data_IF_963063026448
#
_entry.id   IF_963063026448
#
_cell.length_a   1.000
_cell.length_b   1.000
_cell.length_c   1.000
_cell.angle_alpha   90.00
_cell.angle_beta   90.00
_cell.angle_gamma   90.00
#
_symmetry.space_group_name_H-M   'P 1'
#
loop_
_entity.id
_entity.type
_entity.pdbx_description
1 polymer ?
#
# COMPACT_ATOMS: atom_id res chain seq x y z
N UNK A 1 -10.09 5.28 -0.23
CA UNK A 1 -10.03 5.92 -1.68
C UNK A 1 -10.81 6.77 -2.26
N UNK A 2 -12.04 6.88 -2.77
CA UNK A 2 -13.07 7.56 -2.94
C UNK A 2 -13.11 9.05 -2.90
N UNK A 3 -13.33 9.10 -1.01
CA UNK A 3 -13.16 10.66 -0.97
C UNK A 3 -11.39 11.11 -0.91
N UNK A 4 -10.47 10.54 -1.19
CA UNK A 4 -9.13 10.91 -1.70
C UNK A 4 -9.18 11.72 -2.97
N UNK A 5 -9.86 11.13 -4.20
CA UNK A 5 -9.94 11.71 -5.68
C UNK A 5 -11.03 12.61 -5.62
N UNK A 6 -12.48 12.26 -4.69
CA UNK A 6 -13.55 12.74 -4.54
C UNK A 6 -13.61 14.39 -4.40
N UNK A 7 -12.89 14.65 -3.08
CA UNK A 7 -12.60 16.06 -2.61
C UNK A 7 -11.83 17.24 -3.22
N UNK A 8 -10.27 17.06 -3.72
CA UNK A 8 -9.59 17.38 -4.49
C UNK A 8 -10.59 18.18 -5.89
N UNK A 9 -11.53 17.14 -6.37
CA UNK A 9 -11.82 17.49 -7.36
C UNK A 9 -13.25 18.61 -7.36
N UNK A 10 -14.01 17.81 -6.01
CA UNK A 10 -14.81 18.88 -5.63
C UNK A 10 -14.68 20.63 -5.29
N UNK A 11 -13.42 20.71 -4.79
CA UNK A 11 -12.33 21.77 -4.28
C UNK A 11 -12.29 22.75 -5.40
N UNK A 12 -12.04 21.98 -6.63
CA UNK A 12 -11.67 22.97 -7.93
C UNK A 12 -13.08 23.18 -8.81
N UNK A 13 -14.06 22.38 -8.37
CA UNK A 13 -15.33 23.02 -9.26
C UNK A 13 -15.95 21.78 -10.23
N UNK A 14 -14.68 20.81 -10.21
CA UNK A 14 -14.97 19.75 -11.33
C UNK A 14 -16.20 18.96 -10.50
N UNK A 15 -16.47 18.04 -11.43
CA UNK A 15 -17.83 16.79 -11.74
C UNK A 15 -16.99 15.41 -11.32
N UNK A 16 -17.51 15.01 -10.10
CA UNK A 16 -17.09 13.20 -10.35
C UNK A 16 -18.06 12.17 -10.41
N UNK A 17 -17.65 11.01 -11.09
CA UNK A 17 -18.03 9.66 -11.70
C UNK A 17 -17.13 8.82 -10.76
N UNK A 18 -17.80 8.18 -9.44
CA UNK A 18 -16.82 7.39 -8.67
C UNK A 18 -17.47 5.66 -9.47
N UNK A 19 -16.66 4.86 -9.93
CA UNK A 19 -16.81 3.02 -10.01
C UNK A 19 -16.35 2.22 -8.66
N UNK A 20 -16.55 2.17 -7.64
CA UNK A 20 -16.28 1.33 -6.57
C UNK A 20 -16.06 -0.18 -7.18
N UNK A 21 -15.48 -0.18 -6.37
CA UNK A 21 -14.91 -2.53 -6.60
C UNK A 21 -16.55 -2.61 -6.08
N UNK A 22 -16.94 -3.89 -6.90
CA UNK A 22 -18.34 -4.41 -6.98
C UNK A 22 -18.69 -5.03 -5.79
N UNK A 23 -17.23 -5.86 -5.21
CA UNK A 23 -17.09 -6.39 -4.00
C UNK A 23 -17.54 -5.28 -2.42
N UNK A 24 -17.52 -4.37 -2.45
CA UNK A 24 -17.40 -3.07 -1.39
C UNK A 24 -18.04 -2.02 -1.76
N UNK A 25 -19.59 -1.76 -2.25
CA UNK A 25 -19.64 -0.88 -2.79
C UNK A 25 -20.83 0.21 -1.52
N UNK A 26 -20.87 -0.27 -0.55
CA UNK A 26 -21.92 0.05 0.22
C UNK A 26 -21.43 1.79 0.81
N UNK A 27 -19.90 1.45 1.12
CA UNK A 27 -19.47 2.63 1.83
C UNK A 27 -19.24 4.24 0.53
N UNK A 28 -19.47 3.97 -0.81
CA UNK A 28 -19.27 4.91 -1.93
C UNK A 28 -20.70 5.23 -1.93
N UNK A 29 -22.21 4.28 -1.59
CA UNK A 29 -23.53 4.77 -1.90
C UNK A 29 -23.44 5.35 -0.59
N UNK A 30 -22.59 5.39 0.54
CA UNK A 30 -23.29 6.21 2.08
C UNK A 30 -22.60 7.77 1.26
N UNK A 31 -21.09 7.97 0.79
CA UNK A 31 -20.60 8.39 0.57
C UNK A 31 -21.89 9.69 -0.32
N UNK A 32 -22.36 9.25 -1.28
CA UNK A 32 -23.06 9.34 -2.39
C UNK A 32 -24.42 10.14 -1.66
N UNK A 33 -25.47 9.49 -0.97
CA UNK A 33 -26.17 9.58 0.21
C UNK A 33 -25.78 10.85 1.01
N UNK A 34 -24.25 10.90 1.80
CA UNK A 34 -23.87 11.65 2.38
C UNK A 34 -24.01 13.23 1.27
N UNK A 35 -23.48 13.63 0.54
CA UNK A 35 -23.24 14.88 -0.31
C UNK A 35 -24.29 15.14 -0.78
N UNK A 36 -25.38 14.52 -1.41
CA UNK A 36 -27.06 14.98 -1.14
C UNK A 36 -27.34 15.65 -0.27
N UNK A 37 -27.14 14.99 0.87
CA UNK A 37 -27.36 15.57 1.99
C UNK A 37 -26.95 16.69 2.50
N UNK A 38 -25.43 17.20 1.79
CA UNK A 38 -24.80 17.99 2.34
C UNK A 38 -25.33 19.36 1.33
N UNK A 39 -26.67 18.72 0.03
CA UNK A 39 -26.61 19.95 -0.93
C UNK A 39 -26.05 19.95 -2.11
N UNK A 40 -24.99 19.09 -1.89
CA UNK A 40 -24.77 18.86 -3.69
C UNK A 40 -25.72 19.41 -5.16
N UNK A 41 -25.46 19.66 -5.49
CA UNK A 41 -26.67 20.20 -7.11
C UNK A 41 -26.40 18.62 -7.76
N UNK A 42 -27.35 18.17 -8.28
CA UNK A 42 -27.89 16.84 -8.88
C UNK A 42 -27.04 16.70 -10.08
N UNK A 43 -26.55 15.72 -10.19
CA UNK A 43 -25.07 15.42 -11.31
C UNK A 43 -23.60 15.86 -10.87
N UNK A 44 -23.45 16.64 -10.22
CA UNK A 44 -21.94 16.90 -9.48
C UNK A 44 -21.24 15.82 -8.81
N UNK A 45 -22.17 14.75 -8.47
CA UNK A 45 -21.38 13.48 -7.38
C UNK A 45 -22.04 12.47 -7.97
N UNK A 46 -21.84 11.31 -8.87
CA UNK A 46 -22.34 10.39 -9.56
C UNK A 46 -22.10 8.83 -9.08
N UNK A 47 -22.24 7.86 -8.62
CA UNK A 47 -21.68 6.81 -7.87
C UNK A 47 -21.99 5.49 -8.65
N UNK A 48 -21.35 5.08 -9.56
CA UNK A 48 -21.81 3.72 -10.43
C UNK A 48 -21.35 2.93 -10.15
N UNK A 49 -22.23 1.61 -9.75
CA UNK A 49 -22.45 0.16 -9.74
C UNK A 49 -21.75 -0.85 -10.62
N UNK A 50 -21.02 -1.79 -10.27
CA UNK A 50 -21.42 -2.93 -11.51
C UNK A 50 -21.24 -3.98 -10.38
N UNK A 51 -21.33 -5.19 -11.07
CA UNK A 51 -21.52 -6.60 -10.86
C UNK A 51 -19.91 -6.98 -10.92
N UNK A 52 -19.78 -8.27 -10.31
CA UNK A 52 -18.41 -8.94 -10.49
C UNK A 52 -17.80 -9.01 -11.59
N UNK A 53 -18.58 -9.60 -12.43
CA UNK A 53 -19.05 -10.36 -13.47
C UNK A 53 -18.69 -9.71 -14.76
N UNK A 54 -19.29 -8.47 -14.06
CA UNK A 54 -19.59 -7.18 -15.37
C UNK A 54 -18.21 -6.29 -15.29
N UNK A 55 -17.16 -6.14 -14.31
CA UNK A 55 -16.29 -5.47 -14.02
C UNK A 55 -15.26 -5.91 -14.96
N UNK A 56 -14.80 -5.17 -15.72
CA UNK A 56 -13.49 -5.05 -16.39
C UNK A 56 -12.32 -5.54 -15.77
N UNK A 57 -10.95 -6.27 -16.30
CA UNK A 57 -10.04 -6.12 -15.28
C UNK A 57 -9.19 -4.70 -15.22
N UNK A 58 -9.99 -3.80 -13.98
CA UNK A 58 -9.47 -2.49 -13.90
C UNK A 58 -7.81 -2.50 -13.57
N UNK A 59 -6.78 -3.16 -14.73
CA UNK A 59 -5.72 -2.72 -14.06
C UNK A 59 -4.90 -1.89 -14.98
N UNK A 60 -4.16 -0.49 -13.94
CA UNK A 60 -4.12 0.69 -14.45
C UNK A 60 -3.07 0.67 -15.76
N UNK A 61 -2.18 -0.30 -16.13
CA UNK A 61 -1.34 -0.11 -17.54
C UNK A 61 -2.87 -0.43 -18.59
N UNK A 62 -3.39 -1.35 -18.34
CA UNK A 62 -5.12 -1.06 -19.31
C UNK A 62 -5.81 0.08 -19.37
N UNK A 63 -5.97 0.57 -18.58
CA UNK A 63 -6.85 1.85 -18.36
C UNK A 63 -5.89 3.16 -18.79
N UNK A 64 -4.97 2.89 -18.81
CA UNK A 64 -3.97 4.25 -19.27
C UNK A 64 -3.48 3.52 -21.09
N UNK A 65 -3.30 2.28 -21.28
CA UNK A 65 -3.88 1.72 -22.57
C UNK A 65 -5.33 2.51 -23.76
N UNK A 66 -5.94 2.32 -23.03
CA UNK A 66 -7.22 2.96 -23.30
C UNK A 66 -7.79 4.09 -23.38
N UNK A 67 -6.76 4.80 -22.49
CA UNK A 67 -6.78 6.40 -22.43
C UNK A 67 -6.51 6.72 -23.39
N UNK A 68 -5.10 6.08 -24.18
CA UNK A 68 -4.34 6.56 -24.84
C UNK A 68 -4.63 7.51 -26.06
N UNK A 69 -6.25 6.84 -26.62
CA UNK A 69 -6.87 7.84 -28.19
C UNK A 69 -7.59 9.08 -27.44
N UNK A 70 -7.68 9.46 -26.43
CA UNK A 70 -8.58 10.74 -25.95
C UNK A 70 -7.49 11.29 -25.16
N UNK A 71 -6.26 10.68 -25.35
CA UNK A 71 -5.55 11.99 -24.84
C UNK A 71 -5.86 12.19 -22.86
N UNK A 72 -6.46 11.83 -22.19
CA UNK A 72 -7.45 11.90 -21.03
C UNK A 72 -5.67 11.75 -20.23
N UNK A 73 -6.14 12.74 -18.95
CA UNK A 73 -5.32 13.20 -18.35
C UNK A 73 -5.15 11.99 -17.10
N UNK A 74 -4.40 11.11 -16.69
CA UNK A 74 -4.36 10.39 -15.71
C UNK A 74 -4.09 10.72 -14.33
N UNK A 75 -4.30 9.92 -13.46
CA UNK A 75 -3.64 10.01 -12.21
C UNK A 75 -3.85 8.24 -11.60
N UNK A 76 -2.66 7.72 -11.05
CA UNK A 76 -2.96 6.39 -11.27
C UNK A 76 -1.66 6.13 -9.96
N UNK A 77 -1.88 5.11 -8.67
CA UNK A 77 -2.19 4.85 -7.99
C UNK A 77 -1.72 3.35 -7.69
N UNK A 78 -0.98 2.53 -8.00
CA UNK A 78 -1.11 1.20 -8.64
C UNK A 78 -0.69 0.39 -7.75
N UNK A 79 -0.19 0.18 -6.28
CA UNK A 79 0.02 -0.72 -5.31
C UNK A 79 1.47 -0.47 -5.05
N UNK A 80 2.14 -1.40 -4.45
CA UNK A 80 3.49 -1.47 -4.32
C UNK A 80 4.28 -2.57 -3.74
N UNK A 81 5.70 -2.50 -3.56
CA UNK A 81 6.12 -4.08 -2.91
C UNK A 81 7.39 -3.00 -1.71
N UNK A 82 6.65 -2.46 -1.11
CA UNK A 82 7.41 -1.55 -0.03
C UNK A 82 8.36 -2.31 0.59
N UNK A 83 9.57 -1.93 0.51
CA UNK A 83 10.74 -2.55 1.78
C UNK A 83 10.71 -1.83 3.15
N UNK A 84 10.61 -2.61 4.33
CA UNK A 84 11.05 -2.01 5.03
C UNK A 84 12.83 -1.95 5.46
N UNK A 85 13.47 -1.69 6.15
CA UNK A 85 14.76 -1.47 6.16
C UNK A 85 15.40 -1.28 7.90
N UNK A 86 15.75 -2.30 8.34
CA UNK A 86 15.77 -1.92 10.09
C UNK A 86 17.80 -2.19 10.35
N UNK A 87 18.40 -0.92 10.15
CA UNK A 87 19.32 -1.01 11.04
C UNK A 87 19.82 -1.58 12.37
N UNK A 88 21.54 -1.75 12.69
CA UNK A 88 21.26 -2.27 13.86
C UNK A 88 21.09 -1.28 15.06
N UNK A 89 21.32 0.19 14.66
CA UNK A 89 21.21 1.10 15.55
C UNK A 89 20.15 1.73 15.64
N UNK A 90 18.87 1.21 15.24
CA UNK A 90 17.89 1.52 15.54
C UNK A 90 17.04 1.40 17.15
N UNK A 91 15.78 1.50 17.51
CA UNK A 91 15.29 1.42 18.34
C UNK A 91 14.63 -0.36 17.96
N UNK A 92 15.18 -1.05 18.77
CA UNK A 92 14.16 -2.57 18.04
C UNK A 92 13.15 -3.07 18.36
N UNK A 93 12.43 -2.11 19.59
CA UNK A 93 11.51 -2.61 19.85
C UNK A 93 10.69 -1.63 19.65
N UNK A 94 10.64 -0.78 19.31
CA UNK A 94 9.97 0.20 18.41
C UNK A 94 9.78 -0.28 16.71
N UNK A 95 10.95 -0.94 15.82
CA UNK A 95 11.35 -0.88 14.51
C UNK A 95 10.26 -2.41 14.64
N UNK A 96 10.56 -3.33 15.68
CA UNK A 96 9.88 -4.44 15.66
C UNK A 96 8.08 -3.88 15.57
N UNK A 97 7.22 -2.60 16.89
CA UNK A 97 6.12 -3.04 16.72
C UNK A 97 5.62 -1.81 15.63
N UNK A 98 6.22 -1.02 14.82
CA UNK A 98 6.08 -0.52 13.80
C UNK A 98 6.08 -1.25 12.65
N UNK A 99 6.85 -2.29 12.08
CA UNK A 99 7.30 -3.06 11.26
C UNK A 99 5.58 -3.98 11.16
N UNK A 100 5.46 -4.68 12.60
CA UNK A 100 4.31 -5.16 12.64
C UNK A 100 3.16 -4.56 12.16
N UNK A 101 2.85 -3.13 12.68
CA UNK A 101 2.06 -2.40 12.31
C UNK A 101 1.87 -2.17 10.63
N UNK A 102 2.61 -2.19 9.95
CA UNK A 102 3.14 -1.73 8.87
C UNK A 102 2.53 -3.14 8.05
N UNK A 103 3.16 -3.92 8.12
CA UNK A 103 2.46 -5.24 7.41
C UNK A 103 1.59 -5.45 7.57
N UNK A 104 0.44 -5.65 8.89
CA UNK A 104 -0.18 -6.86 9.06
C UNK A 104 -1.63 -5.66 9.54
N UNK A 105 -1.43 -4.58 9.45
CA UNK A 105 -2.74 -3.75 9.05
C UNK A 105 -3.37 -4.29 7.95
N UNK A 106 -4.49 -3.97 8.32
CA UNK A 106 -6.03 -4.82 7.57
C UNK A 106 -5.38 -6.29 6.93
N UNK A 107 -4.93 -7.14 7.47
CA UNK A 107 -3.94 -8.42 7.06
C UNK A 107 -3.05 -8.18 6.04
N UNK A 108 -2.55 -6.37 5.61
CA UNK A 108 -1.49 -6.67 4.82
C UNK A 108 -2.36 -6.18 3.51
N UNK A 109 -3.54 -5.72 3.19
CA UNK A 109 -4.13 -5.81 2.06
C UNK A 109 -4.57 -3.84 2.30
N UNK A 110 -3.24 -2.91 2.14
CA UNK A 110 -2.97 -2.03 1.64
C UNK A 110 -1.66 -1.97 0.75
N UNK A 111 -2.16 -0.64 -0.31
CA UNK A 111 -0.70 -0.33 -1.05
C UNK A 111 0.64 -0.10 -0.16
N UNK A 112 0.30 0.83 0.98
CA UNK A 112 1.63 1.00 1.49
C UNK A 112 1.87 0.05 2.71
N UNK A 113 1.12 -1.12 2.36
CA UNK A 113 1.78 -2.27 3.42
C UNK A 113 3.33 -2.69 3.28
N UNK A 114 3.96 -3.40 3.85
CA UNK A 114 5.66 -3.81 3.96
C UNK A 114 5.11 -5.25 3.10
N UNK A 115 6.33 -5.76 2.21
CA UNK A 115 6.02 -6.74 2.07
C UNK A 115 6.97 -7.43 2.05
N UNK A 116 8.49 -6.80 2.14
CA UNK A 116 9.96 -7.24 2.28
C UNK A 116 10.64 -6.71 3.31
N UNK A 117 10.60 -7.26 4.71
CA UNK A 117 11.71 -6.39 6.00
C UNK A 117 12.91 -6.96 5.35
N UNK A 118 13.72 -6.41 5.66
CA UNK A 118 14.74 -6.31 5.24
C UNK A 118 15.54 -6.04 6.94
N UNK A 119 16.50 -6.71 7.38
CA UNK A 119 17.26 -6.45 8.73
C UNK A 119 18.39 -6.60 9.08
N UNK A 120 19.07 -6.08 9.39
CA UNK A 120 20.31 -5.84 9.78
C UNK A 120 21.30 -7.07 10.11
N UNK A 121 22.42 -7.71 9.53
CA UNK A 121 22.71 -9.32 10.07
C UNK A 121 22.74 -9.38 11.53
N UNK A 122 23.18 -7.93 12.46
CA UNK A 122 23.58 -8.22 13.89
C UNK A 122 22.11 -8.55 14.97
N UNK A 123 20.86 -7.73 13.94
CA UNK A 123 19.50 -7.46 15.01
C UNK A 123 18.75 -8.86 13.99
N UNK A 124 19.13 -9.14 13.40
CA UNK A 124 18.11 -10.45 12.40
C UNK A 124 17.19 -11.13 13.32
N UNK A 125 18.57 -12.30 14.16
CA UNK A 125 17.70 -13.08 14.78
C UNK A 125 16.54 -12.46 16.21
N UNK A 126 17.45 -11.44 16.70
CA UNK A 126 16.30 -10.63 17.84
C UNK A 126 14.73 -10.32 17.31
N UNK A 127 14.77 -9.42 16.15
CA UNK A 127 13.72 -8.92 15.54
C UNK A 127 12.86 -10.27 15.00
N UNK A 128 13.42 -10.85 14.64
CA UNK A 128 12.90 -12.10 13.92
C UNK A 128 12.08 -12.80 15.35
N UNK A 129 12.44 -13.41 16.05
CA UNK A 129 12.08 -13.94 17.03
C UNK A 129 10.67 -12.63 18.11
N UNK A 130 10.89 -11.86 17.83
CA UNK A 130 9.87 -10.61 18.46
C UNK A 130 8.94 -9.98 17.57
N UNK A 131 8.60 -10.10 16.61
CA UNK A 131 8.11 -10.22 15.31
C UNK A 131 7.28 -11.19 15.41
N UNK A 132 8.19 -12.27 15.35
CA UNK A 132 6.95 -13.52 15.40
C UNK A 132 5.76 -13.61 16.89
N UNK A 133 6.56 -13.11 17.77
CA UNK A 133 5.92 -13.40 18.95
C UNK A 133 5.08 -12.72 19.01
N UNK A 134 4.74 -10.91 18.14
CA UNK A 134 3.59 -10.06 18.29
C UNK A 134 2.48 -10.96 17.25
N UNK A 135 3.09 -11.15 16.34
CA UNK A 135 2.07 -11.77 14.87
C UNK A 135 1.80 -13.03 15.46
N UNK A 136 2.05 -13.95 16.74
CA UNK A 136 1.32 -15.10 17.35
C UNK A 136 0.10 -14.85 18.44
N UNK A 137 0.44 -12.92 18.71
CA UNK A 137 -0.69 -13.12 19.56
C UNK A 137 -1.65 -12.06 18.92
N UNK A 138 -2.05 -12.38 17.66
CA UNK A 138 -3.32 -11.74 16.75
C UNK A 138 -4.48 -12.61 16.97
N UNK A 139 -5.49 -11.82 17.48
CA UNK A 139 -6.51 -12.43 17.66
C UNK A 139 -7.54 -12.31 15.80
N UNK A 140 -7.60 -12.91 15.81
CA UNK A 140 -8.27 -13.45 14.43
C UNK A 140 -9.82 -13.87 14.23
N UNK A 141 -10.39 -12.84 13.69
CA UNK A 141 -12.25 -13.12 14.56
C UNK A 141 -12.94 -12.14 13.09
N UNK A 142 -14.22 -12.23 13.94
CA UNK A 142 -15.09 -10.97 13.39
C UNK A 142 -15.06 -9.64 13.70
N UNK A 143 -14.53 -8.60 13.00
CA UNK A 143 -14.33 -7.14 13.19
C UNK A 143 -15.16 -6.18 14.03
N UNK A 144 -16.54 -6.72 14.65
CA UNK A 144 -17.33 -6.93 15.36
C UNK A 144 -17.10 -7.23 16.89
N UNK A 145 -16.64 -8.03 16.99
CA UNK A 145 -16.21 -8.68 18.37
C UNK A 145 -14.71 -8.11 19.33
N UNK A 146 -15.26 -7.77 20.65
CA UNK A 146 -14.29 -7.36 21.04
C UNK A 146 -13.05 -8.46 21.26
N UNK A 147 -12.06 -7.38 21.31
CA UNK A 147 -10.71 -8.55 21.50
C UNK A 147 -10.38 -8.90 20.06
N UNK A 148 -11.17 -8.65 18.84
CA UNK A 148 -10.45 -9.16 17.68
C UNK A 148 -9.88 -7.73 17.32
N UNK A 149 -8.35 -8.25 16.70
CA UNK A 149 -7.10 -7.62 15.87
C UNK A 149 -7.07 -7.36 14.44
N UNK A 150 -7.94 -8.53 14.02
CA UNK A 150 -7.80 -8.85 12.49
C UNK A 150 -8.83 -9.46 12.15
N UNK A 151 -9.18 -9.32 10.69
CA UNK A 151 -10.25 -9.53 10.51
C UNK A 151 -9.95 -10.58 9.27
N UNK A 152 -11.04 -10.70 8.21
CA UNK A 152 -10.82 -11.69 6.84
C UNK A 152 -10.24 -11.10 5.46
N UNK A 153 -9.76 -12.03 4.84
CA UNK A 153 -9.08 -11.41 3.71
C UNK A 153 -10.30 -11.01 2.50
N UNK A 154 -10.26 -10.07 1.54
CA UNK A 154 -11.47 -9.79 0.90
C UNK A 154 -12.22 -11.17 0.10
N UNK A 155 -11.36 -12.00 -0.38
CA UNK A 155 -12.02 -12.54 -1.05
C UNK A 155 -11.38 -14.51 -1.26
N UNK A 156 -11.12 -15.45 -1.81
CA UNK A 156 -9.79 -16.76 -1.79
C UNK A 156 -8.84 -15.96 -2.92
N UNK A 157 -9.05 -15.53 -4.03
CA UNK A 157 -8.44 -15.25 -4.78
C UNK A 157 -6.74 -14.49 -3.79
N UNK A 158 -7.31 -13.38 -3.01
CA UNK A 158 -6.51 -13.08 -2.09
C UNK A 158 -5.32 -14.06 -1.54
N UNK A 159 -6.27 -14.88 -0.24
CA UNK A 159 -5.80 -16.09 -0.18
C UNK A 159 -5.24 -17.14 -0.70
N UNK A 160 -5.39 -17.44 -2.12
CA UNK A 160 -4.46 -18.24 -3.54
C UNK A 160 -3.15 -17.79 -3.34
N UNK A 161 -3.09 -16.36 -3.67
CA UNK A 161 -2.15 -15.63 -3.42
C UNK A 161 -1.07 -15.79 -2.85
N UNK A 162 -1.65 -15.63 -1.28
CA UNK A 162 -0.47 -15.35 -0.03
C UNK A 162 -0.15 -17.33 -0.14
N UNK A 163 -0.79 -18.23 -0.69
CA UNK A 163 -0.86 -19.89 -0.40
C UNK A 163 0.73 -19.73 -1.42
N UNK A 164 0.01 -19.47 -2.70
CA UNK A 164 1.43 -19.42 -3.95
C UNK A 164 2.79 -18.96 -3.63
N UNK A 165 2.65 -17.63 -2.70
CA UNK A 165 4.03 -17.02 -2.41
C UNK A 165 4.42 -17.42 -1.37
N UNK A 166 3.79 -18.07 0.06
CA UNK A 166 4.37 -19.09 0.70
C UNK A 166 5.17 -20.43 0.21
N UNK A 167 4.27 -21.26 -0.66
CA UNK A 167 4.81 -22.33 -1.31
C UNK A 167 6.18 -21.99 -2.08
N UNK A 168 6.01 -21.29 -2.90
CA UNK A 168 6.85 -21.03 -3.80
C UNK A 168 8.55 -20.27 -3.20
N UNK A 169 8.59 -19.47 -2.20
CA UNK A 169 9.37 -19.28 -0.77
C UNK A 169 10.23 -20.45 -0.08
N UNK A 170 9.02 -21.01 0.35
CA UNK A 170 9.08 -22.95 1.19
C UNK A 170 10.12 -23.90 -0.02
N UNK A 171 9.77 -23.62 -0.98
CA UNK A 171 9.94 -24.63 -2.45
C UNK A 171 11.58 -24.23 -2.60
N UNK A 172 11.65 -23.02 -2.82
CA UNK A 172 13.25 -22.37 -2.74
C UNK A 172 13.94 -22.17 -1.24
N UNK A 173 13.35 -22.56 -0.38
CA UNK A 173 14.17 -22.48 1.07
C UNK A 173 13.93 -21.69 2.02
N UNK A 174 12.93 -21.04 2.19
CA UNK A 174 12.46 -20.04 3.15
C UNK A 174 12.00 -21.19 4.06
N UNK A 175 12.45 -20.41 5.57
CA UNK A 175 12.15 -21.29 6.40
C UNK A 175 10.57 -20.46 7.12
N UNK A 176 9.65 -21.48 7.71
CA UNK A 176 8.20 -20.95 8.30
C UNK A 176 8.28 -20.59 9.46
N UNK A 177 8.73 -19.43 10.34
CA UNK A 177 8.93 -19.37 11.28
C UNK A 177 7.54 -18.69 12.44
N UNK A 178 6.23 -18.43 11.84
CA UNK A 178 4.82 -18.25 11.70
C UNK A 178 4.42 -19.13 10.74
N UNK A 179 3.48 -20.15 11.62
CA UNK A 179 2.70 -21.01 10.64
C UNK A 179 1.43 -20.61 10.79
N UNK A 180 0.99 -19.49 9.15
CA UNK A 180 -0.03 -19.17 9.06
C UNK A 180 -0.89 -20.55 8.27
N UNK A 181 -2.37 -20.14 7.83
CA UNK A 181 -2.98 -21.00 7.18
C UNK A 181 -4.63 -20.76 7.02
N UNK A 182 -5.22 -21.08 5.99
CA UNK A 182 -6.83 -21.24 6.20
C UNK A 182 -7.32 -21.41 7.50
N UNK A 183 -8.05 -20.26 8.02
CA UNK A 183 -9.11 -20.74 9.22
C UNK A 183 -10.80 -20.80 9.02
N UNK A 184 -10.58 -22.09 8.44
CA UNK A 184 -12.10 -22.30 8.06
C UNK A 184 -13.62 -22.14 8.82
N UNK A 185 -12.93 -22.66 10.34
CA UNK A 185 -13.45 -22.31 11.09
C UNK A 185 -14.41 -21.01 11.52
N UNK A 186 -13.98 -19.87 11.38
CA UNK A 186 -14.11 -18.88 11.17
C UNK A 186 -14.61 -18.23 9.79
N UNK A 187 -15.01 -18.97 8.68
CA UNK A 187 -15.49 -18.44 7.43
C UNK A 187 -14.13 -18.83 6.23
N UNK A 188 -15.13 -18.79 5.31
CA UNK A 188 -13.98 -19.28 3.83
C UNK A 188 -12.80 -17.99 3.45
N UNK A 189 -13.15 -17.27 4.11
CA UNK A 189 -11.86 -15.90 3.87
C UNK A 189 -11.04 -15.67 5.00
N UNK A 190 -11.08 -16.58 6.15
CA UNK A 190 -9.77 -16.10 7.10
C UNK A 190 -9.00 -16.97 7.12
N UNK A 191 -7.66 -16.30 7.27
CA UNK A 191 -6.46 -16.54 7.34
C UNK A 191 -5.53 -16.04 8.29
N UNK A 192 -4.80 -17.61 8.94
CA UNK A 192 -3.73 -16.80 9.78
C UNK A 192 -2.72 -16.56 8.87
N UNK A 193 -1.75 -15.31 9.48
CA UNK A 193 -0.49 -15.09 9.13
C UNK A 193 0.68 -15.85 9.22
N UNK A 194 1.03 -15.62 8.27
CA UNK A 194 2.12 -16.44 7.87
C UNK A 194 3.92 -15.45 8.32
N UNK A 195 5.13 -15.75 8.60
CA UNK A 195 6.22 -14.98 8.92
C UNK A 195 7.16 -15.82 8.16
N UNK A 196 7.74 -15.64 7.57
CA UNK A 196 9.14 -16.77 6.97
C UNK A 196 10.07 -15.86 7.07
N UNK A 197 11.24 -16.87 7.19
CA UNK A 197 12.69 -16.41 7.35
C UNK A 197 13.27 -17.21 6.47
N UNK A 198 15.02 -16.65 6.50
CA UNK A 198 15.49 -17.04 5.17
C UNK A 198 15.41 -16.83 3.64
N UNK A 199 14.93 -15.76 3.19
CA UNK A 199 14.02 -15.58 2.21
C UNK A 199 15.50 -14.75 1.64
N UNK A 200 15.40 -15.05 -0.10
CA UNK A 200 16.51 -14.96 -0.92
C UNK A 200 15.68 -14.03 -2.46
N UNK A 201 16.62 -13.84 -2.88
CA UNK A 201 16.01 -12.58 -3.96
C UNK A 201 15.37 -13.74 -5.75
N UNK A 202 15.35 -14.72 -5.03
CA UNK A 202 14.99 -15.74 -5.93
C UNK A 202 13.16 -16.02 -5.79
N UNK A 203 12.92 -15.73 -4.91
CA UNK A 203 11.36 -15.80 -4.25
C UNK A 203 10.55 -14.51 -5.01
N UNK A 204 9.17 -15.09 -5.36
CA UNK A 204 8.37 -14.18 -5.66
C UNK A 204 7.70 -13.22 -4.85
N UNK A 205 7.82 -13.34 -3.46
CA UNK A 205 7.60 -12.65 -2.17
C UNK A 205 8.57 -11.18 -2.61
N UNK A 206 9.64 -11.46 -3.02
CA UNK A 206 10.65 -10.24 -3.44
C UNK A 206 10.11 -9.75 -4.55
N UNK A 207 9.45 -9.82 -5.65
CA UNK A 207 9.65 -9.41 -6.71
C UNK A 207 8.28 -8.91 -7.09
N UNK A 208 6.71 -9.89 -6.52
CA UNK A 208 5.82 -9.78 -6.07
C UNK A 208 5.03 -8.75 -5.23
N UNK A 209 3.71 -8.23 -5.33
CA UNK A 209 3.01 -7.71 -4.21
C UNK A 209 2.15 -8.85 -3.72
N UNK A 210 2.25 -9.37 -2.18
CA UNK A 210 1.21 -10.49 -1.87
C UNK A 210 -0.03 -9.82 -1.51
N UNK A 211 -0.07 -8.42 -1.19
CA UNK A 211 -1.14 -7.97 -1.09
C UNK A 211 -1.96 -8.91 0.52
N UNK A 212 -1.27 -9.24 1.53
CA UNK A 212 -1.65 -10.49 2.22
C UNK A 212 -1.05 -10.51 3.41
N UNK A 213 -1.39 -11.66 4.45
CA UNK A 213 -0.77 -11.62 5.62
C UNK A 213 0.09 -12.68 5.98
N UNK A 214 1.60 -12.09 4.84
CA UNK A 214 2.78 -12.89 5.05
C UNK A 214 3.85 -11.89 5.02
N UNK A 215 4.57 -12.07 6.42
CA UNK A 215 6.00 -11.70 6.68
C UNK A 215 7.27 -12.21 5.81
N UNK A 216 7.90 -11.13 5.07
CA UNK A 216 9.38 -11.92 4.14
C UNK A 216 10.44 -11.05 5.36
N UNK A 217 11.39 -11.74 5.88
CA UNK A 217 12.26 -11.20 6.56
C UNK A 217 13.80 -11.71 5.71
N UNK A 218 14.20 -10.54 5.38
CA UNK A 218 15.57 -10.94 4.69
C UNK A 218 16.60 -10.31 5.61
N UNK A 219 17.79 -10.67 5.27
CA UNK A 219 19.19 -10.65 5.88
C UNK A 219 19.78 -9.73 5.29
N UNK A 220 20.15 -8.48 5.64
CA UNK A 220 21.31 -7.37 5.18
C UNK A 220 22.79 -7.36 5.73
N UNK A 221 23.54 -7.33 4.91
CA UNK A 221 25.10 -6.98 5.84
C UNK A 221 25.10 -5.03 5.13
N UNK A 222 24.85 -4.72 4.60
CA UNK A 222 25.40 -3.25 4.16
C UNK A 222 24.72 -2.48 3.95
N UNK A 223 24.30 -1.05 4.05
CA UNK A 223 23.32 -0.11 3.30
C UNK A 223 23.33 0.08 1.77
N UNK A 224 24.48 0.00 1.46
CA UNK A 224 24.77 -0.19 0.01
C UNK A 224 24.23 -1.49 -0.73
N UNK A 225 24.57 -2.69 0.02
CA UNK A 225 23.28 -3.93 -0.52
C UNK A 225 21.96 -3.70 -0.55
N UNK A 226 21.47 -3.07 0.52
CA UNK A 226 20.19 -3.22 0.83
C UNK A 226 19.31 -1.91 0.28
N UNK A 227 20.12 -1.02 0.06
CA UNK A 227 19.49 0.25 -1.03
C UNK A 227 19.45 -0.29 -2.56
N UNK A 228 20.56 -1.17 -3.00
CA UNK A 228 20.53 -2.18 -4.49
C UNK A 228 18.92 -2.63 -4.38
N UNK A 229 18.64 -3.70 -3.87
CA UNK A 229 17.66 -4.42 -3.96
C UNK A 229 16.35 -4.06 -3.40
N UNK A 230 16.47 -2.92 -2.46
CA UNK A 230 15.31 -1.80 -2.31
C UNK A 230 14.79 -1.16 -3.79
N UNK A 231 16.00 -0.87 -4.53
CA UNK A 231 15.62 -0.28 -6.08
C UNK A 231 15.25 -0.89 -7.17
N UNK A 232 15.79 -2.22 -6.66
CA UNK A 232 15.24 -3.35 -8.18
C UNK A 232 14.01 -3.84 -8.33
N UNK A 233 12.89 -3.07 -7.54
CA UNK A 233 11.55 -3.07 -8.02
C UNK A 233 10.76 -2.32 -8.94
N UNK A 234 10.41 -2.99 -9.39
CA UNK A 234 9.47 -1.93 -10.40
C UNK A 234 8.24 -0.96 -9.96
N UNK A 235 8.15 -1.43 -8.36
CA UNK A 235 7.01 -0.19 -7.86
C UNK A 235 8.37 1.05 -6.97
N UNK A 236 7.65 1.35 -6.50
CA UNK A 236 7.90 2.67 -6.35
C UNK A 236 7.00 3.71 -5.13
N UNK A 237 6.12 3.02 -4.73
CA UNK A 237 4.60 3.88 -3.58
C UNK A 237 5.75 4.30 -2.12
N UNK A 238 5.71 3.23 -1.59
CA UNK A 238 6.50 3.42 -0.15
C UNK A 238 7.42 2.49 0.75
N UNK A 239 7.60 3.27 1.20
CA UNK A 239 9.37 2.37 2.04
C UNK A 239 9.14 2.89 3.39
N UNK A 240 10.01 2.28 3.99
CA UNK A 240 9.96 2.29 5.65
C UNK A 240 11.83 1.68 5.81
N UNK A 241 12.33 3.40 7.12
CA UNK A 241 13.26 3.22 7.14
C UNK A 241 13.60 3.43 8.80
N UNK A 242 14.50 2.50 9.24
CA UNK A 242 14.53 2.40 11.16
C UNK A 242 15.92 2.40 11.28
N UNK A 243 16.51 3.58 11.77
CA UNK A 243 17.73 4.08 12.09
C UNK A 243 17.34 4.95 13.32
N UNK A 244 19.23 5.30 13.75
CA UNK A 244 19.08 6.68 14.91
C UNK A 244 20.14 7.29 14.02
N UNK A 245 20.95 6.94 13.20
CA UNK A 245 21.77 7.42 12.59
C UNK A 245 21.32 8.27 11.75
N UNK A 246 21.46 9.98 11.54
CA UNK A 246 21.23 10.83 10.50
C UNK A 246 21.59 10.62 9.07
N UNK A 247 22.63 10.10 9.06
CA UNK A 247 23.41 9.96 8.29
C UNK A 247 22.94 8.87 7.16
N UNK A 248 23.01 8.01 7.30
CA UNK A 248 21.89 6.37 7.19
C UNK A 248 20.40 7.18 6.81
N UNK A 249 20.05 7.48 7.62
CA UNK A 249 18.50 8.17 7.10
C UNK A 249 18.25 9.05 6.13
N UNK A 250 19.34 10.35 6.08
CA UNK A 250 19.44 11.06 5.14
C UNK A 250 19.82 10.08 3.83
N UNK A 251 20.32 9.08 3.72
CA UNK A 251 21.41 8.55 2.48
C UNK A 251 20.10 7.58 1.70
N UNK A 252 19.43 6.68 2.89
CA UNK A 252 18.55 6.19 2.41
C UNK A 252 17.46 7.16 1.72
N UNK A 253 16.98 8.08 2.59
CA UNK A 253 15.69 8.64 2.12
C UNK A 253 16.05 9.52 0.45
N UNK A 254 17.09 9.93 0.43
CA UNK A 254 17.20 10.59 -0.28
C UNK A 254 17.30 9.15 -2.03
N UNK A 255 18.05 8.42 -1.86
CA UNK A 255 18.37 7.48 -2.14
C UNK A 255 17.25 6.04 -2.96
N UNK A 256 16.39 6.04 -1.85
CA UNK A 256 15.83 5.15 -2.28
C UNK A 256 14.52 5.51 -3.47
N UNK A 257 14.08 4.81 -4.53
CA UNK A 257 13.02 5.11 -5.36
C UNK A 257 11.58 4.75 -5.06
N UNK A 258 11.01 6.06 -4.22
CA UNK A 258 9.81 5.42 -3.80
C UNK A 258 9.54 6.96 -3.73
N UNK A 259 7.95 7.29 -3.91
CA UNK A 259 7.35 8.31 -3.57
C UNK A 259 6.90 9.15 -2.45
N UNK A 260 7.31 7.66 -1.28
CA UNK A 260 7.20 7.84 0.30
C UNK A 260 8.11 7.21 1.06
N UNK A 261 9.08 7.71 1.81
CA UNK A 261 9.75 7.33 2.55
C UNK A 261 9.36 7.50 4.15
N UNK A 262 9.34 6.66 5.12
CA UNK A 262 8.77 7.31 6.33
C UNK A 262 10.00 6.78 7.38
N UNK A 263 10.39 7.22 8.69
CA UNK A 263 11.62 6.66 9.20
C UNK A 263 11.10 6.35 10.41
N UNK A 264 11.14 5.59 11.36
CA UNK A 264 10.94 5.24 12.75
C UNK A 264 9.55 5.30 12.76
N UNK A 265 8.27 5.37 11.62
CA UNK A 265 7.30 5.01 12.33
C UNK A 265 6.24 4.29 11.09
N UNK A 266 5.43 3.41 11.37
CA UNK A 266 4.42 3.17 10.47
C UNK A 266 3.33 3.73 9.76
N UNK A 267 3.41 5.07 10.12
CA UNK A 267 2.02 6.32 9.77
C UNK A 267 2.40 7.01 9.33
N UNK A 268 2.06 7.54 8.04
CA UNK A 268 2.52 8.55 7.48
C UNK A 268 1.61 9.04 6.15
N UNK A 269 0.28 8.60 6.85
CA UNK A 269 -1.28 8.99 5.76
C UNK A 269 -1.61 10.19 6.47
N UNK A 270 -1.35 10.95 5.70
CA UNK A 270 -2.01 12.78 6.44
C UNK A 270 -3.12 13.25 5.32
N UNK A 271 -3.75 14.07 4.57
CA UNK A 271 -4.73 15.42 4.21
C UNK A 271 -3.61 16.12 3.26
N UNK A 272 -2.50 16.51 4.45
CA UNK A 272 -1.34 17.67 3.79
C UNK A 272 0.03 16.99 3.27
N UNK A 273 -0.20 15.89 3.70
CA UNK A 273 0.96 14.73 2.69
C UNK A 273 0.84 14.62 1.06
N UNK A 274 1.98 14.68 0.71
CA UNK A 274 1.72 13.88 -0.72
C UNK A 274 1.67 12.74 -0.90
N UNK A 275 0.51 12.03 -0.99
CA UNK A 275 0.50 10.32 -1.70
C UNK A 275 0.27 9.91 -2.92
N UNK A 276 1.39 9.04 -3.26
CA UNK A 276 1.87 8.37 -4.73
C UNK A 276 2.81 7.93 -5.17
N UNK A 277 3.08 7.07 -6.13
CA UNK A 277 4.20 6.28 -6.37
C UNK A 277 4.83 7.31 -7.08
N UNK A 278 6.23 6.57 -7.77
CA UNK A 278 7.20 6.72 -9.01
C UNK A 278 6.93 5.29 -9.71
N UNK A 279 8.06 4.97 -10.94
CA UNK A 279 8.06 3.34 -11.61
C UNK A 279 6.47 3.21 -12.14
N UNK A 280 6.39 2.04 -11.66
CA UNK A 280 4.95 1.23 -12.22
C UNK A 280 3.94 1.35 -10.93
N UNK A 281 4.33 1.61 -9.89
CA UNK A 281 3.34 2.14 -9.08
C UNK A 281 2.56 3.69 -9.43
N UNK A 282 2.75 4.34 -10.35
CA UNK A 282 1.84 4.95 -10.94
C UNK A 282 2.71 6.56 -10.98
N UNK A 283 1.84 7.48 -11.30
CA UNK A 283 2.06 8.88 -11.24
C UNK A 283 0.86 10.37 -11.02
N UNK A 284 1.44 11.35 -10.97
CA UNK A 284 0.31 11.67 -10.15
C UNK A 284 0.31 11.87 -8.47
N UNK A 285 -0.31 12.84 -7.89
CA UNK A 285 0.06 13.08 -6.09
C UNK A 285 -1.73 12.77 -5.41
N UNK A 286 -1.82 12.33 -4.34
CA UNK A 286 -2.94 12.70 -3.68
C UNK A 286 -2.81 12.93 -1.99
N UNK A 287 -3.57 14.24 -2.00
CA UNK A 287 -3.48 14.68 -0.67
C UNK A 287 -2.50 16.02 -1.20
N UNK A 288 -1.98 16.72 0.05
CA UNK A 288 -1.31 17.80 0.05
C UNK A 288 -2.11 18.90 -0.71
N UNK A 289 -1.18 20.14 -0.94
CA UNK A 289 -1.86 21.24 -2.10
C UNK A 289 -1.18 20.71 -3.66
N UNK A 290 -0.40 19.35 -3.77
CA UNK A 290 -0.19 18.55 -5.07
C UNK A 290 -1.32 17.85 -5.63
N UNK A 291 -2.17 17.13 -4.58
CA UNK A 291 -3.18 16.29 -5.20
C UNK A 291 -4.63 17.30 -5.75
N UNK A 292 -4.37 18.19 -6.33
CA UNK A 292 -5.75 19.06 -6.50
C UNK A 292 -5.13 19.60 -8.21
N UNK A 293 -3.75 19.36 -8.40
CA UNK A 293 -3.08 19.63 -9.60
C UNK A 293 -3.72 18.62 -11.06
N UNK A 294 -3.89 17.41 -10.51
CA UNK A 294 -4.92 16.34 -11.24
C UNK A 294 -6.00 16.68 -11.81
N UNK A 295 -6.82 17.54 -11.28
CA UNK A 295 -7.57 18.27 -11.41
C UNK A 295 -7.84 19.14 -12.22
N UNK A 296 -6.87 20.23 -12.21
CA UNK A 296 -6.66 21.15 -13.10
C UNK A 296 -6.12 21.59 -14.20
N UNK A 297 -6.20 22.45 -15.05
CA UNK A 297 -5.66 23.40 -16.09
C UNK A 297 -5.27 24.48 -15.79
N UNK A 298 -3.57 24.76 -16.24
CA UNK A 298 -2.75 25.90 -16.21
C UNK A 298 -3.30 26.52 -17.60
N UNK A 299 -4.28 27.93 -17.75
CA UNK A 299 -4.07 28.80 -18.75
C UNK A 299 -3.26 29.75 -18.36
N UNK A 300 -2.37 30.34 -19.91
CA UNK A 300 -1.77 31.37 -19.63
C UNK A 300 -2.63 32.57 -20.10
N UNK A 301 -2.83 33.84 -19.62
CA UNK A 301 -3.51 35.10 -20.47
C UNK A 301 -2.20 35.76 -20.65
N UNK A 302 -2.34 36.60 -22.22
CA UNK A 302 -1.27 37.71 -22.60
C UNK A 302 -2.18 38.90 -22.75
N UNK A 303 -2.49 40.08 -21.65
CA UNK A 303 -3.11 41.36 -22.17
C UNK A 303 -2.64 42.44 -22.52
N UNK A 304 -2.38 42.75 -23.76
CA UNK A 304 -1.61 43.76 -24.26
C UNK A 304 -2.61 45.25 -24.58
N UNK A 305 -2.48 45.93 -24.75
CA UNK A 305 -3.44 47.21 -25.15
C UNK A 305 -4.77 47.33 -24.73
N UNK A 306 -5.47 46.89 -23.75
CA UNK A 306 -6.47 46.85 -22.75
C UNK A 306 -7.70 48.01 -23.05
N UNK A 307 -6.77 48.97 -22.93
CA UNK A 307 -7.19 50.83 -23.29
C UNK A 307 -6.30 51.54 -23.63
N UNK A 308 -6.63 52.57 -24.38
CA UNK A 308 -6.54 53.71 -24.80
C UNK A 308 -5.80 54.57 -24.25
#
# INVERSE_FOLDING_TARGET
>A
MGARKAAPAFAVGCTAILKPDAQTPLSSLALAYLAEQAGFPPGVFNVVLTSVESTPNCVGKLLANQSSSTLKKLSMELGGNAPIVVFDDCDLDQAVEQSVASKFRSLGQTCVCANRIYIQANIYDKFAEKFAAKVNAFQIGNGFEKGVTHGCLINGKAIAKVEDHVKDAVAKGAHVLVKGGRLTQLGENFYAPTVLTNINNDMKVIHEETFGPLGALVKFDTKEEVLKVCNQSNYGLAAYVFATNINTIWYMTEKLETGMVSVNTAAFTDAALPFGGVKESGFGREGSLYGIDDYTVIKSINLGNVYN
#
